data_IF_188722594863
#
_entry.id   IF_188722594863
#
_cell.length_a   1.000
_cell.length_b   1.000
_cell.length_c   1.000
_cell.angle_alpha   90.00
_cell.angle_beta   90.00
_cell.angle_gamma   90.00
#
_symmetry.space_group_name_H-M   'P 1'
#
loop_
_entity.id
_entity.type
_entity.pdbx_description
1 polymer ?
#
# COMPACT_ATOMS: atom_id res chain seq x y z
N UNK A 1 -4.43 20.18 3.53
CA UNK A 1 -5.43 19.20 4.52
C UNK A 1 -5.29 17.89 3.82
N UNK A 2 -5.28 17.99 2.47
CA UNK A 2 -5.28 16.55 1.81
C UNK A 2 -4.25 15.32 2.18
N UNK A 3 -3.05 16.17 2.51
CA UNK A 3 -1.83 15.33 3.52
C UNK A 3 -1.90 14.63 4.34
N UNK A 4 -2.50 15.28 5.24
CA UNK A 4 -2.92 14.84 6.63
C UNK A 4 -3.72 13.36 6.86
N UNK A 5 -4.75 13.35 5.57
CA UNK A 5 -5.46 12.06 5.76
C UNK A 5 -4.58 10.71 5.33
N UNK A 6 -3.44 11.15 3.67
CA UNK A 6 -2.98 10.19 3.16
C UNK A 6 -1.88 9.90 3.88
N UNK A 7 -0.83 11.01 4.84
CA UNK A 7 -0.38 10.56 6.16
C UNK A 7 -0.54 9.79 7.11
N UNK A 8 -2.53 9.62 7.83
CA UNK A 8 -2.85 8.52 8.62
C UNK A 8 -2.49 6.99 7.77
N UNK A 9 -3.66 7.38 6.69
CA UNK A 9 -3.33 6.20 5.99
C UNK A 9 -1.77 5.42 5.29
N UNK A 10 -1.01 5.96 4.92
CA UNK A 10 0.35 5.68 5.07
C UNK A 10 1.17 5.60 6.32
N UNK A 11 0.73 6.24 7.45
CA UNK A 11 1.81 6.12 9.15
C UNK A 11 1.38 4.15 9.12
N UNK A 12 0.63 3.67 9.20
CA UNK A 12 1.25 2.50 9.33
C UNK A 12 0.77 2.21 11.00
N UNK A 13 1.04 3.12 11.63
CA UNK A 13 1.56 2.93 12.96
C UNK A 13 -0.10 2.47 13.92
N UNK A 14 0.59 1.42 14.49
CA UNK A 14 -0.82 1.01 15.11
C UNK A 14 -1.48 -0.20 14.45
N UNK A 15 -1.83 -0.07 13.19
CA UNK A 15 -2.62 -0.81 12.01
C UNK A 15 -2.29 -1.53 11.23
N UNK A 16 -1.01 -1.88 11.13
CA UNK A 16 -0.20 -2.74 10.13
C UNK A 16 -0.47 -4.24 10.75
N UNK A 17 -1.11 -5.04 10.11
CA UNK A 17 -1.35 -6.58 9.68
C UNK A 17 -2.90 -6.24 10.40
N UNK A 18 -3.63 -5.29 10.69
CA UNK A 18 -5.39 -5.20 10.48
C UNK A 18 -6.04 -4.87 9.10
N UNK A 19 -7.55 -5.49 8.79
CA UNK A 19 -7.70 -4.35 7.91
C UNK A 19 -8.53 -2.94 8.41
N UNK A 20 -8.26 -2.42 6.96
CA UNK A 20 -8.74 -0.86 7.36
C UNK A 20 -9.59 -0.42 6.46
N UNK A 21 -10.34 0.81 6.78
CA UNK A 21 -11.33 1.27 5.85
C UNK A 21 -11.73 2.35 6.14
N UNK A 22 -11.09 3.65 5.09
CA UNK A 22 -11.67 5.00 5.23
C UNK A 22 -12.31 5.53 4.79
N UNK A 23 -13.32 6.21 4.93
CA UNK A 23 -14.49 7.05 4.13
C UNK A 23 -13.94 8.35 3.91
N UNK A 24 -13.62 8.73 2.65
CA UNK A 24 -13.65 10.28 2.39
C UNK A 24 -14.78 10.25 1.57
N UNK A 25 -15.83 11.61 1.56
CA UNK A 25 -17.03 11.73 0.53
C UNK A 25 -17.69 10.69 0.33
N UNK A 26 -17.55 10.55 -0.87
CA UNK A 26 -18.02 9.21 -1.64
C UNK A 26 -17.51 7.92 -2.33
N UNK A 27 -16.11 8.62 -1.43
CA UNK A 27 -14.88 7.26 -1.75
C UNK A 27 -14.95 6.68 -1.06
N UNK A 28 -14.60 5.40 -0.62
CA UNK A 28 -13.59 4.33 0.51
C UNK A 28 -12.40 3.88 0.26
N UNK A 29 -11.92 3.60 0.84
CA UNK A 29 -10.22 2.99 0.98
C UNK A 29 -10.34 1.92 1.82
N UNK A 30 -10.27 1.10 1.12
CA UNK A 30 -10.28 -0.59 1.94
C UNK A 30 -9.11 -1.36 1.77
N UNK A 31 -8.24 -1.92 2.63
CA UNK A 31 -7.14 -2.47 2.36
C UNK A 31 -6.57 -3.09 3.48
N UNK A 32 -5.03 -3.63 3.35
CA UNK A 32 -4.56 -3.86 4.36
C UNK A 32 -3.11 -3.77 4.20
N UNK A 33 -3.04 -3.07 5.51
CA UNK A 33 -1.30 -2.79 5.73
C UNK A 33 -0.12 -4.17 6.08
N UNK A 34 0.37 -4.10 5.48
CA UNK A 34 1.51 -5.07 6.04
C UNK A 34 2.89 -5.02 5.96
N UNK A 35 3.19 -5.52 7.15
CA UNK A 35 4.95 -5.47 7.35
C UNK A 35 5.69 -6.11 6.16
N UNK A 36 6.71 -5.64 5.63
CA UNK A 36 7.81 -6.58 4.77
C UNK A 36 8.50 -7.38 6.03
N UNK A 37 8.36 -8.75 5.61
CA UNK A 37 9.38 -10.28 6.62
C UNK A 37 10.81 -9.93 6.74
N UNK A 38 11.31 -9.70 5.58
CA UNK A 38 12.27 -10.00 4.93
C UNK A 38 12.80 -8.37 4.61
N UNK A 39 13.38 -7.39 5.12
CA UNK A 39 13.30 -5.83 4.75
C UNK A 39 14.48 -5.78 4.10
N UNK A 40 15.27 -5.37 2.80
CA UNK A 40 16.35 -5.39 2.47
C UNK A 40 16.58 -3.59 2.45
N UNK A 41 18.02 -3.49 2.42
CA UNK A 41 18.16 -1.54 2.45
C UNK A 41 17.55 -0.61 1.25
N UNK A 42 17.08 -1.53 0.18
CA UNK A 42 16.23 -0.81 -0.83
C UNK A 42 14.55 -0.71 -0.35
N UNK A 43 14.19 -2.04 0.07
CA UNK A 43 12.64 -2.38 0.24
C UNK A 43 11.90 -1.35 1.26
N UNK A 44 10.85 -0.89 1.12
CA UNK A 44 10.38 -0.79 2.15
C UNK A 44 10.05 -0.97 2.95
N UNK A 45 9.98 -0.60 4.22
CA UNK A 45 9.53 -1.32 5.72
C UNK A 45 8.34 -2.12 5.76
N UNK A 46 7.24 -1.59 4.86
CA UNK A 46 5.93 -1.67 5.17
C UNK A 46 5.34 -1.11 3.72
N UNK A 47 3.99 -2.04 3.59
CA UNK A 47 3.72 -1.52 2.29
C UNK A 47 2.11 -2.01 2.18
N UNK A 48 1.02 -1.21 1.64
CA UNK A 48 -0.44 -1.08 1.69
C UNK A 48 -0.89 -1.19 0.14
N UNK A 49 -1.61 -2.24 -0.05
CA UNK A 49 -2.67 -2.60 -1.16
C UNK A 49 -3.73 -2.53 -0.86
N UNK A 50 -4.38 -1.17 -1.63
CA UNK A 50 -5.70 -0.81 -1.19
C UNK A 50 -6.77 -0.74 -2.52
N UNK A 51 -7.97 -0.94 -1.98
CA UNK A 51 -9.12 -0.70 -3.01
C UNK A 51 -9.46 0.58 -3.42
N UNK A 52 -10.12 0.81 -3.66
CA UNK A 52 -11.19 2.29 -4.09
C UNK A 52 -12.14 1.62 -4.18
N UNK A 53 -13.25 2.36 -3.46
CA UNK A 53 -14.72 1.63 -3.25
C UNK A 53 -15.89 2.95 -3.84
N UNK A 54 -16.71 2.81 -4.24
CA UNK A 54 -17.95 3.69 -3.94
C UNK A 54 -18.51 4.26 -2.51
N UNK A 55 -18.71 4.90 -2.16
CA UNK A 55 -19.48 4.77 -0.58
C UNK A 55 -20.74 4.14 -0.42
N UNK A 56 -21.59 3.55 -1.64
CA UNK A 56 -22.47 3.16 -1.38
C UNK A 56 -22.44 1.63 -1.26
N UNK A 57 -21.43 1.11 -1.79
CA UNK A 57 -21.00 -0.36 -1.29
C UNK A 57 -21.39 -1.06 0.02
N UNK A 58 -21.78 -2.32 0.00
CA UNK A 58 -22.11 -2.78 0.85
C UNK A 58 -21.39 -3.29 2.36
N UNK A 59 -20.97 -3.40 3.41
CA UNK A 59 -19.95 -3.70 4.22
C UNK A 59 -19.22 -4.79 3.88
N UNK A 60 -20.38 -6.01 3.44
CA UNK A 60 -19.76 -7.15 3.04
C UNK A 60 -19.03 -7.36 1.92
N UNK A 61 -19.17 -6.73 1.09
CA UNK A 61 -17.96 -6.62 -0.60
C UNK A 61 -17.23 -5.71 -0.12
N UNK A 62 -17.31 -4.81 1.14
CA UNK A 62 -15.47 -3.79 1.58
C UNK A 62 -15.18 -4.89 2.16
N UNK A 63 -15.38 -5.90 3.29
CA UNK A 63 -14.75 -6.87 3.77
C UNK A 63 -13.59 -7.74 2.89
N UNK A 64 -14.68 -8.21 1.77
CA UNK A 64 -14.10 -9.24 0.46
C UNK A 64 -13.33 -8.42 0.06
N UNK A 65 -13.23 -7.47 -0.46
CA UNK A 65 -11.66 -6.32 -0.82
C UNK A 65 -10.77 -6.06 0.19
N UNK A 66 -11.00 -6.07 1.26
CA UNK A 66 -9.99 -6.24 2.64
C UNK A 66 -9.08 -7.55 2.74
N UNK A 67 -10.18 -8.74 2.63
CA UNK A 67 -9.59 -10.06 2.51
C UNK A 67 -8.49 -10.08 1.42
N UNK A 68 -9.19 -9.66 0.12
CA UNK A 68 -8.12 -10.23 -1.20
C UNK A 68 -6.98 -9.05 -0.80
N UNK A 69 -6.99 -7.57 -0.68
CA UNK A 69 -5.79 -6.77 0.03
C UNK A 69 -5.11 -7.96 0.57
N UNK A 70 -5.36 -8.29 1.84
CA UNK A 70 -4.52 -9.29 2.14
C UNK A 70 -3.90 -10.52 1.85
N UNK A 71 -4.61 -10.90 1.03
CA UNK A 71 -3.79 -12.16 -0.11
C UNK A 71 -2.92 -11.59 -0.70
N UNK A 72 -3.06 -10.75 -1.64
CA UNK A 72 -2.42 -9.95 -2.29
C UNK A 72 -1.22 -9.35 -1.74
N UNK A 73 -1.33 -8.79 -0.35
CA UNK A 73 -0.19 -7.93 0.15
C UNK A 73 0.79 -9.41 1.00
N UNK A 74 0.45 -10.38 1.13
CA UNK A 74 1.41 -11.64 1.64
C UNK A 74 1.71 -12.72 0.26
N UNK A 75 1.50 -12.54 -0.87
CA UNK A 75 1.90 -13.02 -2.35
C UNK A 75 3.15 -11.84 -2.64
N UNK A 76 3.41 -10.60 -2.30
CA UNK A 76 3.80 -9.13 -2.54
C UNK A 76 5.56 -9.73 -1.56
N UNK A 77 4.26 -10.00 -0.22
CA UNK A 77 5.90 -10.12 0.51
C UNK A 77 6.70 -11.69 0.21
N UNK A 78 5.90 -12.49 0.50
CA UNK A 78 6.90 -14.04 -0.14
C UNK A 78 7.37 -13.53 -1.50
N UNK A 79 7.25 -12.61 -2.38
CA UNK A 79 8.19 -12.42 -3.46
C UNK A 79 9.21 -11.28 -2.92
N UNK A 80 9.24 -10.30 -2.18
CA UNK A 80 10.11 -9.89 -1.40
C UNK A 80 11.01 -10.71 -1.05
N UNK A 81 10.69 -11.47 -0.53
CA UNK A 81 11.72 -12.80 0.29
C UNK A 81 11.97 -13.66 -0.42
N UNK A 82 11.46 -13.87 -1.66
CA UNK A 82 11.62 -15.07 -2.98
C UNK A 82 13.02 -14.32 -3.41
N UNK A 83 12.72 -13.38 -4.09
CA UNK A 83 13.49 -12.26 -4.72
C UNK A 83 13.51 -10.99 -5.40
N UNK A 84 14.13 -11.02 -4.12
CA UNK A 84 13.54 -8.72 -3.62
C UNK A 84 13.06 -8.54 -4.57
N UNK A 85 12.11 -8.25 -4.75
CA UNK A 85 10.84 -7.79 -5.83
C UNK A 85 10.36 -6.55 -5.32
N UNK A 86 10.11 -6.10 -4.14
CA UNK A 86 10.06 -5.15 -3.75
C UNK A 86 10.90 -4.29 -3.44
N UNK A 87 12.30 -4.39 -3.49
CA UNK A 87 13.46 -3.38 -3.59
C UNK A 87 13.68 -3.37 -4.82
N UNK A 88 13.73 -4.15 -6.02
CA UNK A 88 13.63 -3.69 -7.13
C UNK A 88 12.79 -3.11 -7.72
N UNK A 89 11.64 -3.00 -7.79
CA UNK A 89 10.28 -2.03 -7.73
C UNK A 89 10.51 -0.82 -7.03
N UNK A 90 11.36 -0.66 -6.17
CA UNK A 90 11.81 0.47 -4.97
C UNK A 90 12.98 1.51 -6.56
N UNK A 91 13.52 0.50 -6.49
CA UNK A 91 14.94 0.95 -7.43
C UNK A 91 14.04 1.71 -8.69
N UNK A 92 13.15 0.93 -9.81
CA UNK A 92 12.97 1.38 -10.56
C UNK A 92 12.00 2.45 -10.59
N UNK A 93 11.39 2.92 -9.47
CA UNK A 93 10.50 4.05 -8.90
C UNK A 93 11.44 4.85 -8.66
N UNK A 94 12.04 5.42 -7.76
CA UNK A 94 13.47 6.48 -7.43
C UNK A 94 13.48 6.45 -8.96
N UNK A 95 14.42 5.31 -9.85
CA UNK A 95 15.31 6.17 -11.09
C UNK A 95 14.41 6.67 -11.87
N UNK A 96 13.12 6.71 -12.09
CA UNK A 96 12.01 7.30 -12.98
C UNK A 96 11.96 8.38 -12.64
N UNK A 97 11.96 8.60 -10.86
CA UNK A 97 11.23 9.96 -10.24
C UNK A 97 12.84 10.95 -10.87
N UNK A 98 14.17 10.17 -10.28
CA UNK A 98 15.31 10.97 -10.48
C UNK A 98 15.37 11.57 -11.93
N UNK A 99 15.29 10.67 -13.25
CA UNK A 99 15.04 10.91 -14.45
C UNK A 99 14.25 12.28 -14.72
N UNK A 100 12.74 12.23 -14.56
CA UNK A 100 12.03 12.88 -14.43
C UNK A 100 12.74 14.53 -13.92
N UNK A 101 12.90 14.64 -12.41
CA UNK A 101 13.56 15.94 -11.88
C UNK A 101 14.59 16.31 -13.48
N UNK A 102 15.69 15.88 -13.71
CA UNK A 102 16.96 16.06 -14.08
C UNK A 102 15.95 16.25 -15.82
N UNK A 103 15.56 15.58 -16.89
CA UNK A 103 15.19 16.30 -17.63
C UNK A 103 14.53 17.56 -17.65
N UNK A 104 13.68 17.76 -15.95
CA UNK A 104 12.98 19.29 -16.20
C UNK A 104 13.96 20.75 -15.69
N UNK A 105 15.27 20.37 -16.04
CA UNK A 105 16.33 21.51 -15.58
C UNK A 105 16.97 21.81 -17.22
#
# INVERSE_FOLDING_TARGET
VPTKILSHLLSARGICEKPFEIKIDNIRFAGFPKTVSHPTGRSPQTFHVVFILTAKVTADLVTSFQELSRKIAIAIDEEQTRCDYLAEQMTIILNEHEKRITSRR
#
